data_IF_903785128299
#
_entry.id   IF_903785128299
#
_cell.length_a   1.000
_cell.length_b   1.000
_cell.length_c   1.000
_cell.angle_alpha   90.00
_cell.angle_beta   90.00
_cell.angle_gamma   90.00
#
_symmetry.space_group_name_H-M   'P 1'
#
loop_
_entity.id
_entity.type
_entity.pdbx_description
1 polymer ?
#
# COMPACT_ATOMS: atom_id res chain seq x y z
N UNK A 1 16.69 -10.74 38.12
CA UNK A 1 15.85 -9.71 37.58
C UNK A 1 14.66 -9.63 38.04
N UNK A 2 13.81 -8.70 38.56
CA UNK A 2 12.58 -9.04 39.08
C UNK A 2 11.37 -9.13 37.55
N UNK A 3 10.24 -10.06 38.33
CA UNK A 3 9.58 -10.92 36.84
C UNK A 3 9.25 -9.14 36.11
N UNK A 4 8.79 -8.18 36.64
CA UNK A 4 8.13 -7.13 35.76
C UNK A 4 9.18 -6.56 34.95
N UNK A 5 10.31 -6.82 34.92
CA UNK A 5 11.71 -6.06 34.09
C UNK A 5 11.62 -7.15 33.21
N UNK A 6 11.18 -8.59 33.12
CA UNK A 6 11.52 -9.39 32.02
C UNK A 6 10.79 -9.43 31.09
N UNK A 7 10.52 -8.40 30.42
CA UNK A 7 9.63 -7.81 29.24
C UNK A 7 10.72 -8.87 27.62
N UNK A 8 10.25 -9.60 26.86
CA UNK A 8 11.16 -10.23 25.71
C UNK A 8 9.87 -10.11 24.71
N UNK A 9 10.80 -10.21 23.43
CA UNK A 9 9.70 -9.76 21.94
C UNK A 9 10.66 -10.81 21.23
N UNK A 10 9.69 -12.07 21.00
CA UNK A 10 10.30 -12.95 19.83
C UNK A 10 9.95 -11.82 18.01
N UNK A 11 10.68 -11.99 17.07
CA UNK A 11 10.35 -11.68 15.84
C UNK A 11 10.61 -12.88 14.90
N UNK A 12 9.68 -12.70 14.09
CA UNK A 12 10.15 -13.93 13.03
C UNK A 12 9.81 -12.99 11.05
N UNK A 13 11.20 -12.91 10.57
CA UNK A 13 10.87 -12.08 9.46
C UNK A 13 10.80 -12.98 8.49
N UNK A 14 9.40 -12.62 7.38
CA UNK A 14 9.21 -13.59 6.38
C UNK A 14 9.76 -12.95 5.05
N UNK A 15 10.72 -13.15 4.34
CA UNK A 15 10.98 -12.79 3.12
C UNK A 15 10.54 -13.49 2.07
N UNK A 16 9.77 -12.57 0.79
CA UNK A 16 9.27 -13.30 -0.52
C UNK A 16 9.91 -12.93 -1.34
N UNK A 17 10.71 -13.20 -2.41
CA UNK A 17 11.87 -12.69 -3.57
C UNK A 17 10.81 -13.10 -5.15
N UNK A 18 10.36 -12.65 -5.51
CA UNK A 18 9.91 -12.69 -6.96
C UNK A 18 11.34 -13.22 -7.80
N UNK A 19 10.83 -13.68 -9.23
CA UNK A 19 12.04 -13.93 -10.15
C UNK A 19 12.87 -13.01 -10.82
N UNK A 20 11.96 -11.81 -10.71
CA UNK A 20 13.38 -10.20 -11.13
C UNK A 20 14.43 -9.60 -9.96
N UNK A 21 13.87 -10.04 -8.89
CA UNK A 21 14.54 -9.72 -7.85
C UNK A 21 13.76 -9.17 -6.37
N UNK A 22 12.37 -8.70 -6.89
CA UNK A 22 11.65 -7.66 -5.99
C UNK A 22 11.47 -8.34 -4.75
N UNK A 23 11.45 -8.00 -3.67
CA UNK A 23 11.84 -8.62 -2.42
C UNK A 23 10.42 -8.27 -1.59
N UNK A 24 9.76 -9.02 -1.27
CA UNK A 24 8.40 -8.14 0.17
C UNK A 24 8.81 -8.91 1.51
N UNK A 25 9.24 -8.35 2.16
CA UNK A 25 9.60 -8.25 3.59
C UNK A 25 8.62 -8.16 4.93
N UNK A 26 8.19 -9.77 5.46
CA UNK A 26 6.99 -9.33 6.59
C UNK A 26 7.26 -9.82 8.18
N UNK A 27 7.06 -9.40 8.88
CA UNK A 27 7.54 -9.65 10.27
C UNK A 27 6.09 -10.22 11.04
N UNK A 28 6.37 -11.19 11.67
CA UNK A 28 5.33 -11.22 13.07
C UNK A 28 6.49 -11.31 14.47
N UNK A 29 5.48 -10.44 14.68
CA UNK A 29 6.29 -10.23 16.54
C UNK A 29 5.00 -10.66 17.24
N UNK A 30 5.88 -10.99 18.71
CA UNK A 30 5.08 -11.77 19.41
C UNK A 30 5.97 -11.28 21.02
N UNK A 31 5.49 -10.38 21.68
CA UNK A 31 5.54 -9.79 22.59
C UNK A 31 5.56 -10.63 23.52
N UNK A 32 5.90 -10.56 25.00
CA UNK A 32 5.91 -11.60 26.40
C UNK A 32 6.76 -11.01 27.32
N UNK A 33 6.99 -12.43 27.80
CA UNK A 33 8.01 -12.07 28.91
C UNK A 33 9.06 -13.63 29.33
N UNK A 34 9.99 -13.96 30.10
CA UNK A 34 10.82 -14.66 30.47
C UNK A 34 10.43 -15.06 31.94
N UNK A 35 10.05 -16.23 31.96
CA UNK A 35 9.69 -16.57 33.68
C UNK A 35 11.36 -16.87 34.28
N UNK A 36 10.37 -16.99 35.60
CA UNK A 36 11.35 -16.99 36.56
C UNK A 36 12.13 -18.75 36.56
N UNK A 37 11.39 -19.87 36.20
CA UNK A 37 11.87 -21.04 35.87
C UNK A 37 10.84 -21.49 34.42
N UNK A 38 11.50 -22.44 34.00
CA UNK A 38 11.22 -23.06 32.89
C UNK A 38 10.03 -24.26 33.32
N UNK A 39 8.34 -23.61 32.60
CA UNK A 39 7.45 -24.56 32.79
C UNK A 39 6.93 -24.91 31.05
N UNK A 40 6.67 -26.56 31.58
CA UNK A 40 6.10 -27.06 30.58
C UNK A 40 7.13 -28.11 29.91
N UNK A 41 6.83 -28.90 28.89
CA UNK A 41 7.14 -30.15 28.73
C UNK A 41 7.26 -30.41 26.44
N UNK A 42 6.12 -29.26 26.47
CA UNK A 42 6.38 -29.71 25.05
C UNK A 42 7.03 -28.19 24.13
N UNK A 43 7.56 -28.21 22.69
CA UNK A 43 8.27 -27.33 21.95
C UNK A 43 9.71 -27.60 21.97
N UNK A 44 10.59 -26.14 21.83
CA UNK A 44 11.84 -26.35 21.63
C UNK A 44 12.18 -25.35 22.33
N UNK A 45 13.98 -25.15 22.51
CA UNK A 45 14.69 -23.76 22.98
C UNK A 45 13.96 -23.08 23.97
N UNK A 46 13.76 -21.94 23.88
CA UNK A 46 13.16 -21.21 24.21
C UNK A 46 11.44 -21.24 24.89
N UNK A 47 10.75 -22.41 24.53
CA UNK A 47 9.46 -22.80 25.07
C UNK A 47 8.69 -22.49 26.18
N UNK A 48 9.96 -23.10 27.06
CA UNK A 48 9.31 -23.55 28.53
C UNK A 48 9.77 -22.38 28.98
N UNK A 49 10.29 -21.18 28.82
CA UNK A 49 10.76 -19.83 29.70
C UNK A 49 10.17 -18.30 28.94
N UNK A 50 9.60 -18.62 27.83
CA UNK A 50 8.81 -17.37 27.38
C UNK A 50 7.31 -17.61 27.55
N UNK A 51 6.79 -16.70 28.49
CA UNK A 51 5.22 -16.23 28.45
C UNK A 51 4.64 -15.30 27.24
N UNK A 52 4.16 -15.61 26.58
CA UNK A 52 3.63 -14.40 25.67
C UNK A 52 2.18 -14.02 26.48
N UNK A 53 2.11 -12.42 25.93
CA UNK A 53 1.44 -11.16 26.26
C UNK A 53 0.08 -11.63 26.59
N UNK A 54 -0.80 -11.86 27.44
CA UNK A 54 -2.21 -12.19 26.98
C UNK A 54 -2.25 -13.93 27.85
N UNK A 55 -1.43 -14.49 28.37
CA UNK A 55 -1.47 -16.03 28.53
C UNK A 55 -0.71 -15.69 30.06
N UNK A 56 -1.02 -16.69 30.71
CA UNK A 56 -0.57 -17.44 31.94
C UNK A 56 0.62 -18.27 32.17
N UNK A 57 0.48 -19.12 30.68
CA UNK A 57 1.05 -20.11 30.44
C UNK A 57 2.88 -19.87 29.17
N UNK A 58 3.56 -21.03 29.40
CA UNK A 58 4.30 -20.57 28.49
C UNK A 58 4.07 -21.17 27.16
N UNK A 59 5.04 -21.06 26.37
CA UNK A 59 5.03 -22.14 25.28
C UNK A 59 4.92 -23.37 25.17
N UNK A 60 5.71 -23.77 25.84
CA UNK A 60 5.66 -25.13 26.14
C UNK A 60 4.52 -25.79 27.13
N UNK A 61 3.77 -24.80 27.85
CA UNK A 61 2.56 -24.90 28.23
C UNK A 61 0.95 -25.32 27.36
N UNK A 62 1.20 -24.98 25.91
CA UNK A 62 -0.11 -24.28 25.47
C UNK A 62 -0.15 -26.13 23.98
N UNK A 63 -1.06 -26.06 23.84
CA UNK A 63 -1.30 -26.91 22.75
C UNK A 63 -0.25 -26.07 21.12
N UNK A 64 0.20 -27.15 19.98
CA UNK A 64 0.45 -27.07 18.95
C UNK A 64 -0.27 -25.94 18.07
N UNK A 65 -1.60 -26.29 18.34
CA UNK A 65 -2.60 -25.52 17.75
C UNK A 65 -2.69 -24.13 18.51
N UNK A 66 -2.79 -23.77 19.27
CA UNK A 66 -2.56 -22.73 20.20
C UNK A 66 -1.51 -22.15 19.77
N UNK A 67 -0.50 -22.38 19.87
CA UNK A 67 1.08 -21.74 19.52
C UNK A 67 1.06 -21.13 17.72
N UNK A 68 0.23 -22.42 16.88
CA UNK A 68 0.30 -22.21 15.80
C UNK A 68 -0.67 -20.89 15.64
N UNK A 69 -1.93 -20.01 16.39
CA UNK A 69 -2.67 -18.67 15.93
C UNK A 69 -1.68 -17.69 16.85
N UNK A 70 -1.03 -17.68 17.71
CA UNK A 70 -0.44 -16.67 18.50
C UNK A 70 1.54 -16.20 18.45
N UNK A 71 1.78 -17.43 17.84
CA UNK A 71 3.23 -17.30 17.78
C UNK A 71 3.67 -16.48 16.85
N UNK A 72 5.15 -15.90 16.98
CA UNK A 72 5.48 -14.44 16.11
C UNK A 72 5.87 -15.51 14.71
N UNK A 73 6.26 -16.67 14.46
CA UNK A 73 6.04 -17.76 13.47
C UNK A 73 4.86 -17.71 12.46
N UNK A 74 3.52 -18.01 13.06
CA UNK A 74 2.53 -18.18 12.47
C UNK A 74 1.54 -17.11 11.97
N UNK A 75 2.42 -15.84 13.08
CA UNK A 75 2.03 -15.00 12.18
C UNK A 75 2.80 -13.86 11.33
N UNK A 76 4.11 -13.98 10.60
CA UNK A 76 4.20 -13.93 9.58
C UNK A 76 4.30 -14.93 8.68
N UNK A 77 3.80 -16.11 8.96
CA UNK A 77 3.60 -17.23 8.04
C UNK A 77 2.11 -16.74 7.00
N UNK A 78 1.58 -16.21 8.32
CA UNK A 78 -0.26 -15.72 7.78
C UNK A 78 -0.18 -14.24 6.87
N UNK A 79 0.77 -13.91 7.00
CA UNK A 79 0.97 -12.50 6.20
C UNK A 79 1.74 -13.05 4.93
N UNK A 80 2.74 -13.65 5.09
CA UNK A 80 2.89 -14.23 3.94
C UNK A 80 2.01 -15.08 3.07
N UNK A 81 1.41 -15.97 3.43
CA UNK A 81 0.18 -16.16 2.89
C UNK A 81 -0.90 -15.51 2.09
N UNK A 82 -1.30 -14.48 2.66
CA UNK A 82 -2.11 -13.07 2.12
C UNK A 82 -1.49 -13.30 1.46
N UNK A 83 -0.46 -12.53 0.99
CA UNK A 83 0.62 -12.17 0.03
C UNK A 83 0.91 -13.12 -1.17
N UNK A 84 0.53 -14.44 -0.98
CA UNK A 84 1.03 -15.50 -1.83
C UNK A 84 -0.76 -15.24 -2.42
N UNK A 85 -1.56 -15.33 -1.90
CA UNK A 85 -2.73 -15.48 -2.40
C UNK A 85 -3.38 -14.35 -3.25
N UNK A 86 -2.72 -13.00 -2.99
CA UNK A 86 -3.07 -12.28 -3.50
C UNK A 86 -2.07 -11.79 -5.24
N UNK A 87 -1.02 -12.27 -4.63
CA UNK A 87 -0.22 -13.06 -5.94
C UNK A 87 -0.83 -13.65 -7.19
N UNK A 88 -1.19 -15.07 -6.44
CA UNK A 88 -2.17 -16.25 -7.37
C UNK A 88 -3.57 -15.23 -8.16
N UNK A 89 -4.10 -14.26 -7.64
CA UNK A 89 -5.20 -13.56 -7.94
C UNK A 89 -5.14 -12.70 -9.09
N UNK A 90 -3.52 -12.53 -9.60
CA UNK A 90 -2.82 -11.92 -10.61
C UNK A 90 -2.09 -12.67 -11.29
N UNK A 91 -1.88 -13.86 -11.37
CA UNK A 91 -1.46 -14.73 -11.95
C UNK A 91 -1.91 -14.53 -13.75
N UNK A 92 -0.50 -14.33 -14.37
CA UNK A 92 -0.81 -14.39 -15.95
C UNK A 92 -1.16 -12.65 -16.40
N UNK A 93 -1.23 -12.00 -15.14
CA UNK A 93 -1.56 -10.24 -15.59
C UNK A 93 0.04 -9.94 -15.63
N UNK A 94 -0.08 -8.97 -16.36
CA UNK A 94 1.46 -7.93 -16.86
C UNK A 94 1.07 -6.78 -16.48
N UNK A 95 1.23 -6.23 -14.71
CA UNK A 95 0.45 -5.04 -13.93
C UNK A 95 1.54 -3.54 -14.31
N UNK A 96 0.91 -2.37 -15.03
CA UNK A 96 2.00 -1.52 -14.87
C UNK A 96 1.33 -0.58 -14.02
N UNK A 97 2.02 0.01 -13.19
CA UNK A 97 2.16 1.04 -11.75
C UNK A 97 2.25 2.17 -12.81
N UNK A 98 0.59 3.15 -12.70
CA UNK A 98 1.55 4.69 -12.96
C UNK A 98 1.06 5.24 -12.10
N UNK A 99 2.38 5.80 -11.58
CA UNK A 99 2.46 6.82 -10.59
C UNK A 99 3.42 7.92 -10.54
N UNK A 100 3.49 8.98 -9.30
CA UNK A 100 3.75 10.46 -9.66
C UNK A 100 3.18 11.32 -8.48
N UNK A 101 3.56 12.34 -8.19
CA UNK A 101 3.64 13.15 -7.36
C UNK A 101 1.79 13.80 -7.94
N UNK A 102 1.52 14.17 -6.58
CA UNK A 102 0.27 15.58 -6.76
C UNK A 102 0.21 16.61 -7.69
N UNK A 103 -0.19 16.72 -8.69
CA UNK A 103 -0.46 18.19 -9.86
C UNK A 103 0.81 17.56 -10.94
N UNK A 104 1.71 16.21 -10.79
CA UNK A 104 2.32 15.96 -12.19
C UNK A 104 1.78 15.08 -13.38
N UNK A 105 0.25 15.01 -13.35
CA UNK A 105 -0.49 15.01 -14.90
C UNK A 105 -0.78 13.95 -15.07
N UNK A 106 -0.64 12.68 -13.91
CA UNK A 106 -0.74 11.36 -14.22
C UNK A 106 -2.12 10.84 -14.62
N UNK A 107 -3.31 11.50 -14.61
CA UNK A 107 -4.43 11.56 -14.65
C UNK A 107 -4.85 11.70 -16.24
N UNK A 108 -3.68 12.51 -16.35
CA UNK A 108 -3.72 13.00 -18.17
C UNK A 108 -2.88 11.58 -19.10
N UNK A 109 -2.12 11.43 -18.83
CA UNK A 109 -1.60 9.83 -18.98
C UNK A 109 -1.78 8.40 -18.65
N UNK A 110 -2.76 8.64 -17.96
CA UNK A 110 -3.78 7.42 -17.72
C UNK A 110 -5.05 7.42 -18.80
N UNK A 111 -5.53 8.71 -19.13
CA UNK A 111 -6.74 9.13 -20.03
C UNK A 111 -5.81 8.16 -21.48
N UNK A 112 -4.20 9.13 -21.92
CA UNK A 112 -4.11 8.23 -23.09
C UNK A 112 -3.65 7.29 -23.38
N UNK A 113 -3.56 6.39 -22.31
CA UNK A 113 -3.21 4.68 -22.14
C UNK A 113 -5.04 3.82 -21.82
N UNK A 114 -6.09 4.40 -21.49
CA UNK A 114 -7.43 4.62 -21.76
C UNK A 114 -7.91 4.51 -23.30
N UNK A 115 -7.44 5.63 -23.82
CA UNK A 115 -7.88 5.82 -24.90
C UNK A 115 -6.99 4.83 -25.92
N UNK A 116 -5.93 4.33 -25.73
CA UNK A 116 -5.38 3.14 -27.02
C UNK A 116 -5.72 1.92 -26.17
N UNK A 117 -7.13 1.85 -25.61
CA UNK A 117 -7.34 0.66 -24.82
C UNK A 117 -6.58 -0.33 -24.07
N UNK A 118 -6.04 0.47 -22.85
CA UNK A 118 -5.57 -0.72 -21.96
C UNK A 118 -6.63 0.08 -20.38
N UNK A 119 -6.84 -1.17 -19.92
CA UNK A 119 -7.54 -1.22 -18.97
C UNK A 119 -7.08 -0.59 -17.55
N UNK A 120 -7.05 0.34 -17.52
CA UNK A 120 -6.87 1.55 -16.47
C UNK A 120 -7.59 1.54 -15.36
N UNK A 121 -7.19 1.23 -14.44
CA UNK A 121 -7.59 1.26 -12.51
C UNK A 121 -7.53 2.24 -11.96
N UNK A 122 -8.11 3.27 -11.68
CA UNK A 122 -7.62 4.33 -10.75
C UNK A 122 -8.50 4.30 -9.36
N UNK A 123 -6.90 3.80 -8.30
CA UNK A 123 -6.93 3.72 -6.93
C UNK A 123 -7.28 4.93 -6.11
N UNK A 124 -7.65 6.21 -6.37
CA UNK A 124 -8.39 6.91 -5.87
C UNK A 124 -9.80 7.05 -6.25
N UNK A 125 -10.30 6.77 -7.35
CA UNK A 125 -11.67 6.48 -7.32
C UNK A 125 -12.13 5.12 -7.28
N UNK A 126 -11.96 4.61 -6.15
CA UNK A 126 -11.84 3.15 -5.45
C UNK A 126 -11.89 3.30 -4.14
N UNK A 127 -10.80 3.96 -3.59
CA UNK A 127 -10.91 4.60 -2.14
C UNK A 127 -12.16 5.78 -2.28
N UNK A 128 -12.62 6.51 -2.96
CA UNK A 128 -13.57 7.27 -2.89
C UNK A 128 -15.39 6.52 -2.81
N UNK A 129 -14.69 5.11 -3.75
CA UNK A 129 -16.28 4.23 -3.55
C UNK A 129 -16.29 3.62 -1.74
N UNK A 130 -14.81 2.92 -1.59
CA UNK A 130 -14.69 2.95 -0.36
C UNK A 130 -15.67 2.96 0.91
N UNK A 131 -14.83 4.59 0.56
CA UNK A 131 -15.33 5.83 1.68
C UNK A 131 -17.06 5.74 2.19
N UNK A 132 -17.75 4.90 0.70
CA UNK A 132 -19.14 5.47 0.92
C UNK A 132 -19.86 4.27 1.35
N UNK A 133 -18.93 3.17 2.02
CA UNK A 133 -19.73 1.77 2.83
C UNK A 133 -19.66 2.23 3.89
N UNK A 134 -21.00 1.54 4.13
CA UNK A 134 -21.41 2.25 5.75
C UNK A 134 -20.35 1.22 7.11
N UNK A 135 -19.50 -0.05 6.90
CA UNK A 135 -18.67 -0.94 7.82
C UNK A 135 -17.60 0.02 7.81
N UNK A 136 -16.94 1.00 6.73
CA UNK A 136 -15.78 1.68 6.73
C UNK A 136 -15.83 2.90 7.12
N UNK A 137 -17.74 3.55 6.94
CA UNK A 137 -17.74 4.87 7.88
C UNK A 137 -17.78 4.18 9.25
N UNK A 138 -18.36 3.73 9.63
CA UNK A 138 -18.15 3.31 11.05
C UNK A 138 -16.88 3.06 11.82
N UNK A 139 -16.06 2.49 11.49
CA UNK A 139 -14.85 2.20 12.14
C UNK A 139 -14.08 4.10 11.84
N UNK A 140 -14.11 4.39 10.72
CA UNK A 140 -13.61 6.13 10.18
C UNK A 140 -14.18 6.72 11.11
N UNK A 141 -15.32 6.67 11.85
CA UNK A 141 -16.13 7.84 12.56
C UNK A 141 -15.42 7.53 14.32
N UNK A 142 -15.33 6.02 14.58
CA UNK A 142 -15.10 5.31 16.01
C UNK A 142 -13.29 5.77 15.92
N UNK A 143 -12.85 6.33 14.75
CA UNK A 143 -11.61 6.79 15.05
C UNK A 143 -11.21 7.91 15.33
N UNK A 144 -11.24 8.72 13.92
CA UNK A 144 -11.39 10.21 13.44
C UNK A 144 -12.52 10.90 14.39
N UNK A 145 -13.59 10.43 14.79
CA UNK A 145 -14.88 11.04 15.70
C UNK A 145 -15.36 11.39 14.34
N UNK A 146 -16.88 11.89 14.94
CA UNK A 146 -17.86 12.76 14.16
C UNK A 146 -17.71 13.95 13.05
N UNK A 147 -16.76 14.54 13.22
CA UNK A 147 -15.90 15.77 12.71
C UNK A 147 -15.76 15.61 11.64
N UNK A 148 -15.71 14.33 11.00
CA UNK A 148 -14.99 14.00 9.20
C UNK A 148 -16.69 14.09 8.81
N UNK A 149 -17.81 14.45 9.08
CA UNK A 149 -18.75 13.80 8.62
C UNK A 149 -19.11 15.38 8.00
N UNK A 150 -20.23 15.16 6.87
CA UNK A 150 -20.79 16.41 6.38
C UNK A 150 -22.63 16.47 6.78
N UNK A 151 -23.15 17.26 6.63
CA UNK A 151 -24.53 17.49 7.08
C UNK A 151 -25.72 16.30 6.55
N UNK A 152 -24.66 15.87 5.85
CA UNK A 152 -25.98 14.10 5.39
C UNK A 152 -25.23 12.89 5.88
N UNK A 153 -24.31 13.16 7.02
CA UNK A 153 -23.68 12.39 7.79
C UNK A 153 -23.07 11.40 6.67
N UNK A 154 -22.36 12.02 5.52
CA UNK A 154 -21.86 11.73 4.54
C UNK A 154 -19.80 11.45 5.37
N UNK A 155 -19.25 10.75 4.60
CA UNK A 155 -17.83 11.01 4.81
C UNK A 155 -17.19 12.23 4.11
N UNK A 156 -17.07 13.51 4.72
CA UNK A 156 -16.52 14.78 3.86
C UNK A 156 -15.17 14.58 3.68
N UNK A 157 -14.47 14.30 2.38
CA UNK A 157 -13.72 13.89 1.37
C UNK A 157 -12.68 15.46 1.83
N UNK A 158 -13.37 16.55 2.10
CA UNK A 158 -12.65 17.78 2.62
C UNK A 158 -11.82 17.66 3.60
N UNK A 159 -12.44 17.48 4.53
CA UNK A 159 -11.96 17.18 6.17
C UNK A 159 -10.63 16.28 6.39
N UNK A 160 -11.47 14.87 5.39
CA UNK A 160 -10.46 14.17 6.09
C UNK A 160 -8.83 14.55 4.92
N UNK A 161 -9.01 15.37 3.94
CA UNK A 161 -7.78 15.75 3.36
C UNK A 161 -7.20 16.90 4.08
N UNK A 162 -8.10 17.99 5.00
CA UNK A 162 -7.45 18.58 6.05
C UNK A 162 -6.57 17.80 6.74
N UNK A 163 -7.28 16.78 7.77
CA UNK A 163 -6.71 15.67 8.77
C UNK A 163 -5.40 15.14 8.06
N UNK A 164 -5.73 14.96 6.90
CA UNK A 164 -4.47 14.07 5.78
C UNK A 164 -3.00 15.09 5.59
N UNK A 165 -3.68 16.18 5.43
CA UNK A 165 -2.07 17.88 5.22
C UNK A 165 -1.64 17.88 6.48
N UNK A 166 -2.24 17.92 8.03
CA UNK A 166 -1.92 17.91 8.88
C UNK A 166 -1.29 17.47 10.47
N UNK A 167 -1.75 16.05 10.27
CA UNK A 167 -1.42 14.66 10.84
C UNK A 167 -0.88 13.71 10.30
N UNK A 168 0.25 13.59 10.12
CA UNK A 168 0.67 12.31 9.47
C UNK A 168 0.28 10.87 10.20
N UNK A 169 0.39 11.34 11.87
CA UNK A 169 -0.17 9.65 12.47
C UNK A 169 -1.78 9.51 12.05
N UNK A 170 -2.35 10.46 11.36
CA UNK A 170 -3.81 10.09 11.44
C UNK A 170 -4.35 9.77 10.08
N UNK A 171 -2.84 10.39 9.15
CA UNK A 171 -2.67 9.88 7.68
C UNK A 171 -2.15 8.51 8.01
N UNK A 172 -1.97 8.10 8.51
CA UNK A 172 -0.75 6.90 8.51
C UNK A 172 -1.83 5.77 8.78
N UNK A 173 -2.89 6.48 10.00
CA UNK A 173 -4.17 5.33 10.22
C UNK A 173 -5.36 5.09 9.18
N UNK A 174 -5.50 6.28 8.47
CA UNK A 174 -6.38 5.76 7.32
C UNK A 174 -5.77 5.38 6.44
N UNK A 175 -4.34 5.87 5.61
CA UNK A 175 -3.92 4.53 4.91
C UNK A 175 -4.19 3.58 5.56
N UNK A 176 -3.56 2.44 6.26
CA UNK A 176 -3.44 1.45 6.79
C UNK A 176 -4.69 0.55 7.39
N UNK A 177 -6.09 1.39 7.39
CA UNK A 177 -8.10 1.17 6.87
C UNK A 177 -7.83 1.17 5.70
N UNK A 178 -7.68 1.67 4.67
CA UNK A 178 -8.37 1.56 3.13
C UNK A 178 -7.51 1.15 2.65
N UNK A 179 -6.32 1.52 2.57
CA UNK A 179 -5.34 0.40 1.28
C UNK A 179 -5.64 -1.09 1.29
N UNK A 180 -5.53 -1.77 2.00
CA UNK A 180 -5.99 -3.35 2.23
C UNK A 180 -7.17 -3.53 1.32
N UNK A 181 -8.51 -2.52 1.80
CA UNK A 181 -9.94 -2.66 1.04
C UNK A 181 -9.61 -2.11 -0.08
N UNK A 182 -9.18 -0.38 -0.38
CA UNK A 182 -8.78 -0.69 -1.78
C UNK A 182 -8.10 -1.69 -3.28
N UNK A 183 -6.43 -2.10 -2.57
CA UNK A 183 -6.06 -3.24 -2.87
C UNK A 183 -6.77 -4.32 -3.35
N UNK A 184 -8.03 -4.82 -2.30
CA UNK A 184 -8.90 -6.17 -2.24
C UNK A 184 -9.20 -5.76 -3.96
N UNK A 185 -10.29 -4.78 -3.66
CA UNK A 185 -11.17 -4.13 -4.39
C UNK A 185 -10.71 -3.75 -6.49
N UNK A 186 -9.39 -3.79 -6.38
CA UNK A 186 -8.64 -3.45 -7.77
C UNK A 186 -8.44 -4.74 -8.06
N UNK A 187 -7.85 -6.13 -7.39
CA UNK A 187 -7.10 -7.50 -7.47
C UNK A 187 -9.28 -8.11 -7.53
N UNK A 188 -10.31 -7.70 -7.26
CA UNK A 188 -11.77 -8.24 -8.25
C UNK A 188 -11.93 -7.78 -8.98
N UNK A 189 -11.54 -6.62 -9.60
CA UNK A 189 -11.52 -6.25 -11.17
C UNK A 189 -10.52 -6.60 -11.63
N UNK A 190 -9.18 -6.78 -11.84
CA UNK A 190 -8.08 -7.71 -12.27
C UNK A 190 -8.38 -9.40 -12.64
N UNK A 191 -9.25 -10.27 -11.36
CA UNK A 191 -9.47 -11.24 -11.10
C UNK A 191 -10.84 -11.62 -12.43
N UNK A 192 -11.76 -10.31 -12.52
CA UNK A 192 -13.00 -10.42 -13.73
C UNK A 192 -12.09 -9.81 -14.86
N UNK A 193 -11.28 -9.25 -15.23
CA UNK A 193 -10.73 -8.79 -16.43
C UNK A 193 -10.02 -10.12 -17.32
N UNK A 194 -10.18 -10.16 -18.84
CA UNK A 194 -10.10 -11.22 -19.54
C UNK A 194 -8.34 -10.62 -20.02
N UNK A 195 -8.59 -9.30 -19.89
CA UNK A 195 -7.18 -8.86 -20.44
C UNK A 195 -6.06 -9.07 -19.81
N UNK A 196 -5.13 -9.38 -20.78
CA UNK A 196 -3.33 -9.65 -19.92
C UNK A 196 -3.27 -8.75 -19.71
N UNK A 197 -2.67 -7.39 -20.22
CA UNK A 197 -1.95 -5.94 -19.59
C UNK A 197 -3.08 -4.87 -18.80
N UNK A 198 -3.05 -4.40 -17.72
CA UNK A 198 -3.76 -3.47 -16.92
C UNK A 198 -2.89 -2.59 -16.08
N UNK A 199 -3.37 -1.50 -16.24
CA UNK A 199 -2.54 -0.07 -15.77
C UNK A 199 -3.50 -0.05 -14.36
N UNK A 200 -2.38 0.57 -13.06
CA UNK A 200 -2.97 0.42 -11.71
C UNK A 200 -2.40 2.35 -11.59
N UNK A 201 -3.37 3.09 -11.62
CA UNK A 201 -3.04 4.65 -11.14
C UNK A 201 -3.13 4.72 -9.79
N UNK A 202 -2.06 4.45 -8.77
CA UNK A 202 -1.63 5.49 -7.47
C UNK A 202 -0.74 6.77 -7.37
N UNK A 203 -0.91 6.91 -6.66
CA UNK A 203 -0.23 8.56 -6.10
C UNK A 203 1.09 7.69 -5.17
N UNK A 204 0.58 6.70 -4.69
CA UNK A 204 0.88 6.15 -3.34
C UNK A 204 1.51 4.54 -3.46
N UNK A 205 1.91 4.32 -5.18
CA UNK A 205 2.39 3.06 -5.29
C UNK A 205 3.75 2.44 -4.52
N UNK A 206 4.60 3.59 -4.13
CA UNK A 206 5.73 3.12 -3.27
C UNK A 206 5.53 3.29 -1.92
N UNK A 207 4.84 3.89 -1.26
CA UNK A 207 4.55 4.36 -0.14
C UNK A 207 3.46 2.88 0.42
N UNK A 208 2.74 2.46 -0.07
CA UNK A 208 1.80 1.36 -0.04
C UNK A 208 2.84 0.39 -0.49
N UNK A 209 3.73 0.17 -0.22
CA UNK A 209 4.46 -1.05 -0.77
C UNK A 209 3.45 -2.13 -2.08
N UNK A 210 2.96 -1.27 -2.87
CA UNK A 210 2.17 -2.37 -4.08
C UNK A 210 3.52 -1.98 -5.68
N UNK A 211 4.15 -1.57 -5.56
CA UNK A 211 5.26 -1.58 -6.55
C UNK A 211 6.15 -3.49 -6.73
N UNK A 212 5.68 -4.15 -5.12
CA UNK A 212 5.75 -5.84 -5.39
C UNK A 212 4.68 -6.32 -6.53
N UNK A 213 3.77 -6.09 -6.91
CA UNK A 213 2.80 -6.56 -7.37
C UNK A 213 3.09 -5.70 -8.77
N UNK A 214 4.09 -5.12 -9.42
CA UNK A 214 4.12 -4.87 -10.51
C UNK A 214 4.89 -4.88 -11.39
N UNK A 215 4.59 -5.25 -12.30
CA UNK A 215 5.72 -5.59 -13.68
C UNK A 215 6.90 -4.39 -14.29
N UNK A 216 6.15 -3.53 -14.32
CA UNK A 216 6.55 -1.97 -14.49
C UNK A 216 6.39 -0.99 -13.99
N UNK A 217 6.66 -0.14 -13.65
CA UNK A 217 6.38 1.22 -13.19
C UNK A 217 6.33 2.27 -14.01
N UNK A 218 5.54 3.20 -14.25
CA UNK A 218 5.64 4.42 -14.75
C UNK A 218 5.69 5.75 -13.79
N UNK A 219 6.55 6.34 -13.34
CA UNK A 219 6.81 7.80 -12.86
C UNK A 219 6.48 8.95 -13.65
N UNK A 220 5.69 9.92 -13.67
CA UNK A 220 4.96 11.01 -14.17
C UNK A 220 5.79 12.31 -13.42
N UNK A 221 6.87 12.97 -14.20
CA UNK A 221 7.42 13.54 -13.60
C UNK A 221 7.15 15.06 -13.59
N UNK A 222 7.12 16.23 -13.48
CA UNK A 222 7.42 17.85 -13.63
C UNK A 222 7.70 18.62 -12.87
N UNK A 223 8.53 19.22 -12.50
CA UNK A 223 9.38 20.55 -11.82
C UNK A 223 8.55 21.08 -11.27
N UNK A 224 9.27 21.69 -9.89
CA UNK A 224 8.61 21.91 -8.68
C UNK A 224 7.62 23.36 -9.62
N UNK A 225 7.74 24.46 -9.96
CA UNK A 225 7.38 25.26 -10.51
C UNK A 225 5.89 24.78 -11.05
N UNK A 226 6.06 23.95 -12.16
CA UNK A 226 4.79 23.51 -12.90
C UNK A 226 3.97 22.95 -12.14
N UNK A 227 4.54 22.13 -11.28
CA UNK A 227 3.68 21.34 -10.29
C UNK A 227 3.03 22.39 -9.66
N UNK A 228 3.17 23.12 -8.65
CA UNK A 228 2.88 24.17 -8.02
C UNK A 228 1.77 24.96 -8.64
N UNK A 229 2.14 25.81 -9.95
CA UNK A 229 1.36 26.06 -10.70
C UNK A 229 0.25 25.23 -11.00
N UNK A 230 0.12 23.83 -11.97
CA UNK A 230 -1.09 22.71 -12.10
C UNK A 230 -1.71 22.94 -10.46
N UNK A 231 -1.33 22.95 -9.42
CA UNK A 231 -2.00 21.95 -8.44
C UNK A 231 -2.88 23.68 -7.75
N UNK A 232 -2.50 25.09 -7.67
CA UNK A 232 -2.93 25.92 -7.86
C UNK A 232 -4.08 26.42 -9.07
N UNK A 233 -3.85 26.71 -9.88
CA UNK A 233 -5.10 26.51 -11.24
C UNK A 233 -5.86 25.31 -11.27
N UNK A 234 -5.83 23.86 -11.13
CA UNK A 234 -6.56 22.76 -10.91
C UNK A 234 -7.42 21.96 -9.52
N UNK A 235 -6.73 22.65 -8.80
CA UNK A 235 -7.69 22.26 -7.56
C UNK A 235 -7.94 23.72 -6.43
N UNK A 236 -8.91 23.13 -5.82
CA UNK A 236 -9.12 24.27 -4.58
C UNK A 236 -8.89 24.39 -3.21
N UNK A 237 -7.17 23.78 -3.05
CA UNK A 237 -6.47 23.76 -2.09
C UNK A 237 -6.20 24.85 -1.75
N UNK A 238 -5.75 24.87 -0.23
CA UNK A 238 -4.96 25.67 0.30
C UNK A 238 -3.59 25.59 -0.30
N UNK A 239 -2.51 26.71 -0.20
CA UNK A 239 -0.85 26.59 0.12
C UNK A 239 -0.39 25.00 0.84
N UNK A 240 -1.37 25.72 2.43
CA UNK A 240 -1.04 24.66 3.51
C UNK A 240 -1.24 23.43 3.30
N UNK A 241 -2.41 22.56 2.71
CA UNK A 241 -2.75 21.67 2.60
C UNK A 241 -2.29 20.94 0.98
N UNK A 242 -1.76 21.82 0.17
CA UNK A 242 -1.09 21.28 -0.76
C UNK A 242 0.94 21.30 -0.23
N UNK A 243 1.11 21.95 0.63
CA UNK A 243 2.40 21.28 1.08
C UNK A 243 2.28 20.16 1.78
N UNK A 244 0.92 19.95 2.80
CA UNK A 244 0.61 18.86 3.98
C UNK A 244 0.69 17.25 3.08
N UNK A 245 0.08 17.43 1.74
CA UNK A 245 0.08 16.47 1.02
C UNK A 245 1.48 16.11 0.40
N UNK A 246 1.72 16.96 -0.28
CA UNK A 246 3.09 16.58 -0.74
C UNK A 246 4.13 16.04 -0.07
N UNK A 247 4.07 16.49 1.15
CA UNK A 247 5.38 15.71 2.34
C UNK A 247 4.64 14.37 2.91
N UNK A 248 3.76 14.14 2.48
CA UNK A 248 2.70 12.74 2.68
C UNK A 248 2.79 11.63 1.70
N UNK A 249 3.60 12.35 0.87
CA UNK A 249 4.38 11.47 -0.87
C UNK A 249 5.73 11.55 -0.93
N UNK A 250 6.58 10.55 -1.04
CA UNK A 250 7.63 10.50 -1.37
C UNK A 250 8.50 11.40 -2.63
N UNK A 251 9.55 11.61 -2.12
CA UNK A 251 10.22 12.99 -3.37
C UNK A 251 10.18 12.58 -4.56
N UNK A 252 9.78 13.46 -5.60
CA UNK A 252 9.77 12.58 -7.26
C UNK A 252 10.95 11.92 -7.24
N UNK A 253 12.15 12.35 -6.86
CA UNK A 253 13.39 12.05 -6.85
C UNK A 253 13.55 10.16 -6.73
N UNK A 254 13.28 10.32 -5.64
CA UNK A 254 13.05 8.36 -4.90
C UNK A 254 12.16 8.00 -5.45
N UNK A 255 11.27 8.72 -6.54
CA UNK A 255 10.26 7.90 -7.25
C UNK A 255 10.86 7.71 -8.36
N UNK A 256 11.76 8.33 -8.72
CA UNK A 256 12.52 8.36 -10.56
C UNK A 256 13.13 7.54 -10.52
N UNK A 257 14.07 7.01 -9.20
CA UNK A 257 15.06 6.30 -9.22
C UNK A 257 14.60 4.85 -8.79
N UNK A 258 13.15 4.97 -8.51
CA UNK A 258 12.63 3.12 -8.55
C UNK A 258 11.41 2.92 -9.31
N UNK A 259 11.81 3.88 -10.30
CA UNK A 259 11.03 3.57 -11.42
C UNK A 259 11.09 2.63 -12.78
N UNK A 260 10.57 2.17 -13.73
CA UNK A 260 11.62 1.18 -14.61
C UNK A 260 11.32 2.42 -15.84
N UNK A 261 10.37 3.31 -15.77
CA UNK A 261 9.99 4.32 -16.78
C UNK A 261 9.66 5.72 -16.52
N UNK A 262 10.23 6.98 -16.92
CA UNK A 262 9.83 8.09 -16.03
C UNK A 262 9.39 8.89 -17.53
N UNK A 263 7.99 9.30 -17.50
CA UNK A 263 7.58 10.32 -18.27
C UNK A 263 7.54 11.84 -18.24
N UNK A 264 8.63 12.61 -18.46
CA UNK A 264 8.74 13.88 -18.47
C UNK A 264 6.97 14.65 -19.09
N UNK A 265 6.63 15.07 -17.82
CA UNK A 265 5.75 16.35 -18.35
C UNK A 265 5.96 17.75 -17.96
N UNK A 266 7.35 18.58 -18.41
CA UNK A 266 7.37 19.36 -18.85
C UNK A 266 7.18 20.43 -19.64
N UNK A 267 6.26 19.87 -20.62
CA UNK A 267 6.68 20.33 -22.27
C UNK A 267 4.91 20.71 -22.28
N UNK A 268 4.26 20.74 -23.47
CA UNK A 268 2.65 20.39 -23.68
C UNK A 268 2.59 19.21 -23.73
N UNK A 269 1.30 18.92 -24.43
CA UNK A 269 -0.11 17.97 -24.06
C UNK A 269 1.01 16.83 -25.34
N UNK A 270 1.14 17.93 -26.58
CA UNK A 270 1.09 17.14 -27.63
C UNK A 270 2.75 16.04 -27.00
N UNK A 271 3.27 16.67 -26.33
CA UNK A 271 4.99 16.06 -25.79
C UNK A 271 4.22 14.80 -24.96
N UNK A 272 3.98 15.26 -24.30
CA UNK A 272 3.11 14.10 -23.21
C UNK A 272 2.94 13.03 -23.63
N UNK A 273 1.71 13.39 -24.74
CA UNK A 273 1.48 12.47 -25.75
C UNK A 273 2.45 11.04 -25.97
N UNK A 274 2.87 11.77 -27.10
CA UNK A 274 4.25 11.39 -27.92
C UNK A 274 5.06 10.49 -26.90
N UNK A 275 5.84 11.46 -25.75
CA UNK A 275 6.41 10.37 -24.73
C UNK A 275 5.92 8.94 -24.12
N UNK A 276 4.74 9.20 -23.77
CA UNK A 276 3.76 8.84 -23.37
C UNK A 276 3.68 7.27 -24.20
N UNK A 277 3.22 7.68 -25.29
CA UNK A 277 3.17 6.60 -26.48
C UNK A 277 4.80 5.38 -26.60
N UNK A 278 5.77 6.31 -26.56
CA UNK A 278 7.08 5.50 -26.82
C UNK A 278 7.08 4.80 -25.35
N UNK A 279 7.00 5.38 -24.49
CA UNK A 279 6.68 4.48 -23.09
C UNK A 279 6.29 3.12 -22.89
N UNK A 280 5.06 3.33 -23.54
CA UNK A 280 4.18 2.32 -23.85
C UNK A 280 4.39 1.13 -24.45
N UNK A 281 5.24 2.01 -26.22
CA UNK A 281 5.27 0.85 -26.83
C UNK A 281 6.47 -0.29 -26.24
N UNK A 282 7.55 0.46 -25.60
CA UNK A 282 8.46 -0.44 -24.78
C UNK A 282 8.19 -1.52 -24.11
N UNK A 283 7.58 -0.93 -23.39
CA UNK A 283 6.64 -2.11 -22.53
C UNK A 283 5.53 -2.75 -22.98
N UNK A 284 5.46 -2.37 -24.10
CA UNK A 284 4.50 -4.05 -24.68
C UNK A 284 5.22 -5.06 -25.34
N UNK A 285 6.50 -4.34 -26.38
CA UNK A 285 7.60 -5.48 -26.58
C UNK A 285 7.63 -5.70 -25.44
N UNK A 286 8.00 -5.59 -24.34
CA UNK A 286 8.42 -6.39 -22.79
C UNK A 286 7.93 -7.47 -22.80
N UNK A 287 6.49 -7.13 -22.94
CA UNK A 287 5.18 -7.80 -22.06
C UNK A 287 4.95 -8.97 -22.97
N UNK A 288 5.41 -8.67 -24.27
CA UNK A 288 5.36 -10.02 -25.33
C UNK A 288 6.41 -10.77 -25.54
N UNK A 289 7.79 -10.34 -24.74
CA UNK A 289 9.22 -11.24 -25.56
C UNK A 289 9.69 -11.45 -24.13
N UNK A 290 8.68 -11.12 -22.80
CA UNK A 290 8.80 -11.92 -21.52
C UNK A 290 8.49 -13.75 -21.47
N UNK A 291 8.15 -14.38 -22.87
CA UNK A 291 7.54 -15.70 -23.26
C UNK A 291 8.32 -16.29 -23.15
#
# INVERSE_FOLDING_TARGET
MPYEKRGATFRCVMALADPRGKEMVVEGVCPGKITTFPRGKQGFGYDPIFQPEGLDKTFAEISLEEKNRISHRAKALLRIKEILEEVCQIQGKFLIGLTGNMGCGKTMVAKFLEKWGLKVINADKIGHMVLKRDDVKRKMVAIFGGGILNSEGEISRKKLRQIAATDKEKLTCLNKLLHPLIKKKIWNILKDYNGRIAVIEAALIFEANWDFFKDRIITVYCSKNKQMERLRKNTSFTPEEIKGLLRAQLPQEEKIKRADFVISNEAGLRELETNTRKVLDKILEEAECGR
#
